data_IF_990241850125
#
_entry.id   IF_990241850125
#
_cell.length_a   1.000
_cell.length_b   1.000
_cell.length_c   1.000
_cell.angle_alpha   90.00
_cell.angle_beta   90.00
_cell.angle_gamma   90.00
#
_symmetry.space_group_name_H-M   'P 1'
#
loop_
_entity.id
_entity.type
_entity.pdbx_description
1 polymer ?
#
# COMPACT_ATOMS: atom_id res chain seq x y z
N UNK A 1 -6.29 9.37 6.42
CA UNK A 1 -6.76 8.51 5.73
C UNK A 1 -5.59 7.72 5.38
N UNK A 2 -5.41 6.73 4.53
CA UNK A 2 -4.75 5.45 4.91
C UNK A 2 -4.49 5.48 3.26
N UNK A 3 -2.94 4.57 2.72
CA UNK A 3 -2.25 4.48 1.83
C UNK A 3 -1.95 3.27 1.60
N UNK A 4 -2.32 2.94 0.74
CA UNK A 4 -1.49 1.40 0.49
C UNK A 4 0.02 1.28 -0.37
N UNK A 5 1.02 1.22 0.21
CA UNK A 5 2.40 1.69 0.28
C UNK A 5 3.29 0.11 -1.08
N UNK A 6 3.32 0.00 -1.96
CA UNK A 6 4.52 -0.75 -2.50
C UNK A 6 5.40 -0.79 -2.45
N UNK A 7 6.51 -1.20 -1.61
CA UNK A 7 7.71 -1.22 -1.08
C UNK A 7 8.96 -2.22 -2.09
N UNK A 8 9.37 -1.47 -2.93
CA UNK A 8 10.34 -2.34 -4.03
C UNK A 8 11.76 -2.54 -3.06
N UNK A 9 12.40 -3.67 -3.48
CA UNK A 9 13.53 -4.19 -3.09
C UNK A 9 14.58 -3.08 -3.11
N UNK A 10 14.44 -2.16 -4.04
CA UNK A 10 15.83 -1.48 -3.91
C UNK A 10 15.44 -0.25 -2.69
N UNK A 11 14.31 -0.42 -2.21
CA UNK A 11 14.07 0.57 -1.36
C UNK A 11 13.15 1.94 -2.06
N UNK A 12 13.18 2.32 -2.90
CA UNK A 12 11.63 2.86 -3.31
C UNK A 12 10.64 2.16 -3.28
N UNK A 13 9.70 3.50 -2.66
CA UNK A 13 8.31 3.24 -2.26
C UNK A 13 7.09 4.13 -3.39
N UNK A 14 6.30 3.24 -3.66
CA UNK A 14 5.02 4.06 -4.20
C UNK A 14 3.44 4.08 -3.58
N UNK A 15 2.93 5.05 -3.48
CA UNK A 15 1.27 5.24 -2.86
C UNK A 15 0.34 4.09 -3.94
N UNK A 16 0.11 3.16 -4.00
CA UNK A 16 -0.77 2.79 -4.63
C UNK A 16 -2.50 3.06 -5.20
N UNK A 17 -2.67 2.73 -3.49
CA UNK A 17 -4.08 3.24 -3.74
C UNK A 17 -4.40 4.08 -1.85
N UNK A 18 -5.15 4.67 -1.86
CA UNK A 18 -5.71 5.28 -0.47
C UNK A 18 -6.89 5.63 -0.19
N UNK A 19 -7.79 5.50 0.74
CA UNK A 19 -8.47 5.33 1.10
C UNK A 19 -9.19 5.38 2.92
N UNK A 20 -10.21 6.04 3.07
CA UNK A 20 -10.45 6.29 4.43
C UNK A 20 -10.64 5.43 5.37
N UNK A 21 -10.89 4.12 5.09
CA UNK A 21 -10.93 3.01 5.47
C UNK A 21 -10.02 1.97 5.77
N UNK A 22 -9.45 2.05 6.98
CA UNK A 22 -8.88 1.11 6.94
C UNK A 22 -8.73 -0.61 7.02
N UNK A 23 -10.19 -0.72 7.46
CA UNK A 23 -10.56 -2.62 7.10
C UNK A 23 -9.88 -2.13 5.27
N UNK A 24 -10.67 -1.41 4.42
CA UNK A 24 -10.16 -1.59 3.07
C UNK A 24 -8.61 -1.75 2.62
N UNK A 25 -7.91 -0.73 2.93
CA UNK A 25 -6.61 -0.45 3.10
C UNK A 25 -6.11 -1.81 3.32
N UNK A 26 -6.31 -2.91 4.21
CA UNK A 26 -5.68 -3.87 4.70
C UNK A 26 -6.31 -4.58 3.75
N UNK A 27 -6.93 -4.93 3.18
CA UNK A 27 -7.85 -5.66 2.34
C UNK A 27 -6.82 -5.91 0.67
N UNK A 28 -7.16 -4.37 0.54
CA UNK A 28 -6.67 -4.38 -0.91
C UNK A 28 -4.54 -4.97 -0.68
N UNK A 29 -4.17 -4.76 0.62
CA UNK A 29 -2.71 -4.54 0.52
C UNK A 29 -2.22 -6.23 0.77
N UNK A 30 -3.32 -6.86 1.23
CA UNK A 30 -3.45 -8.21 1.35
C UNK A 30 -3.85 -8.96 0.54
N UNK A 31 -4.47 -8.42 -0.44
CA UNK A 31 -4.76 -8.65 -1.66
C UNK A 31 -3.59 -8.73 -2.87
N UNK A 32 -2.88 -7.67 -3.03
CA UNK A 32 -1.63 -7.62 -3.69
C UNK A 32 -0.34 -8.63 -3.21
N UNK A 33 -0.28 -8.85 -1.94
CA UNK A 33 0.83 -9.62 -1.43
C UNK A 33 0.61 -11.18 -1.45
N UNK A 34 -0.80 -11.55 -1.75
CA UNK A 34 -0.96 -12.93 -2.46
C UNK A 34 -1.04 -12.97 -3.63
N UNK A 35 -0.22 -12.29 -4.27
CA UNK A 35 -0.20 -12.42 -5.54
C UNK A 35 1.59 -13.20 -5.89
N UNK A 36 1.49 -14.08 -6.19
CA UNK A 36 2.84 -14.57 -6.47
C UNK A 36 3.85 -14.14 -7.12
N UNK A 37 3.15 -13.46 -8.32
CA UNK A 37 3.67 -13.30 -9.48
C UNK A 37 4.25 -12.14 -9.93
N UNK A 38 4.21 -10.96 -8.76
CA UNK A 38 4.78 -9.63 -8.87
C UNK A 38 6.29 -10.10 -8.81
N UNK A 39 6.83 -9.87 -10.48
CA UNK A 39 7.99 -9.77 -10.79
C UNK A 39 8.75 -9.35 -9.85
N UNK A 40 8.75 -8.25 -9.61
CA UNK A 40 9.73 -7.44 -8.87
C UNK A 40 9.93 -7.77 -7.33
N UNK A 41 9.45 -8.50 -6.97
CA UNK A 41 9.56 -8.91 -5.35
C UNK A 41 9.11 -8.20 -4.41
N UNK A 42 8.42 -6.99 -4.93
CA UNK A 42 8.12 -5.87 -3.71
C UNK A 42 6.99 -6.78 -2.83
N UNK A 43 6.53 -5.78 -1.60
CA UNK A 43 5.61 -6.07 -0.86
C UNK A 43 4.34 -4.81 -0.24
N UNK A 44 3.81 -5.26 0.27
CA UNK A 44 2.45 -3.93 0.21
C UNK A 44 2.19 -3.91 1.70
N UNK A 45 2.22 -2.50 2.17
CA UNK A 45 1.99 -2.16 3.34
C UNK A 45 1.21 -1.26 3.75
N UNK A 46 0.47 -0.70 4.75
CA UNK A 46 -0.53 -0.04 4.82
C UNK A 46 -0.08 1.24 5.83
N UNK A 47 -0.47 2.74 5.18
CA UNK A 47 0.03 3.29 6.18
C UNK A 47 -0.75 4.17 6.46
N UNK A 48 -0.58 5.38 7.38
CA UNK A 48 -1.17 6.73 7.21
C UNK A 48 -0.91 7.64 6.86
N UNK A 49 -1.45 8.14 6.44
CA UNK A 49 -1.40 9.76 5.80
C UNK A 49 -2.15 10.77 6.40
N UNK A 50 -1.34 12.14 6.71
CA UNK A 50 -1.97 13.17 7.40
C UNK A 50 -2.48 13.87 6.29
N UNK A 51 -4.00 14.18 6.22
CA UNK A 51 -4.03 15.01 4.69
C UNK A 51 -3.89 16.40 5.31
N UNK A 52 -3.22 17.31 5.22
CA UNK A 52 -3.55 18.36 5.81
C UNK A 52 -4.35 19.35 4.70
N UNK A 53 -5.62 19.33 5.30
CA UNK A 53 -6.84 20.03 4.48
C UNK A 53 -7.11 21.19 5.22
N UNK A 54 -6.39 22.30 4.42
CA UNK A 54 -6.56 23.97 5.24
C UNK A 54 -7.57 24.48 4.34
#
# INVERSE_FOLDING_TARGET
>A
MYAVIKNYMDGDKKVVYKTADLLQARDYAESLNEDFDDPDGAHYTVGMIKENTI
#
